data_IF_644067155214
#
_entry.id   IF_644067155214
#
_cell.length_a   1.000
_cell.length_b   1.000
_cell.length_c   1.000
_cell.angle_alpha   90.00
_cell.angle_beta   90.00
_cell.angle_gamma   90.00
#
_symmetry.space_group_name_H-M   'P 1'
#
loop_
_entity.id
_entity.type
_entity.pdbx_description
1 polymer ?
#
# COMPACT_ATOMS: atom_id res chain seq x y z
N UNK A 1 7.66 17.17 0.86
CA UNK A 1 7.09 18.63 0.84
C UNK A 1 5.90 19.33 0.47
N UNK A 2 5.00 19.73 0.76
CA UNK A 2 3.76 20.03 0.16
C UNK A 2 3.48 21.05 -0.56
N UNK A 3 3.48 21.33 -1.39
CA UNK A 3 3.51 22.13 -2.43
C UNK A 3 2.29 22.27 -3.81
N UNK A 4 2.10 23.55 -4.10
CA UNK A 4 0.97 23.96 -5.16
C UNK A 4 0.34 23.17 -6.01
N UNK A 5 1.75 22.26 -6.77
CA UNK A 5 1.34 21.10 -7.48
C UNK A 5 0.93 20.13 -6.87
N UNK A 6 1.45 19.70 -5.69
CA UNK A 6 1.00 18.52 -5.12
C UNK A 6 -0.43 18.85 -4.84
N UNK A 7 -1.37 19.64 -3.87
CA UNK A 7 -2.57 20.22 -4.18
C UNK A 7 -3.28 20.24 -5.59
N UNK A 8 -3.38 20.62 -6.81
CA UNK A 8 -3.24 20.53 -8.17
C UNK A 8 -3.56 19.27 -8.25
N UNK A 9 -2.64 17.89 -7.68
CA UNK A 9 -2.57 16.83 -8.43
C UNK A 9 -3.89 15.81 -7.48
N UNK A 10 -3.76 16.34 -5.95
CA UNK A 10 -5.06 15.77 -5.13
C UNK A 10 -5.83 15.94 -5.40
N UNK A 11 -6.72 17.50 -6.35
CA UNK A 11 -7.97 17.42 -7.19
C UNK A 11 -8.18 16.54 -8.15
N UNK A 12 -7.16 16.96 -8.90
CA UNK A 12 -7.44 16.06 -10.20
C UNK A 12 -8.03 14.37 -9.51
N UNK A 13 -6.90 13.63 -8.67
CA UNK A 13 -7.21 11.95 -8.28
C UNK A 13 -8.91 12.28 -7.54
N UNK A 14 -9.03 13.39 -6.38
CA UNK A 14 -10.51 13.63 -6.48
C UNK A 14 -11.62 13.69 -7.60
N UNK A 15 -11.41 14.46 -8.55
CA UNK A 15 -12.07 14.50 -10.01
C UNK A 15 -12.16 13.18 -10.12
N UNK A 16 -11.11 12.27 -10.63
CA UNK A 16 -11.40 10.54 -11.41
C UNK A 16 -11.89 9.62 -10.24
N UNK A 17 -11.81 9.81 -8.93
CA UNK A 17 -12.76 9.23 -7.94
C UNK A 17 -14.22 9.64 -8.30
N UNK A 18 -14.66 10.81 -7.86
CA UNK A 18 -15.84 11.25 -8.04
C UNK A 18 -16.36 10.96 -9.33
N UNK A 19 -15.81 11.05 -10.81
CA UNK A 19 -16.28 10.49 -11.94
C UNK A 19 -16.45 9.03 -12.07
N UNK A 20 -15.78 8.40 -11.57
CA UNK A 20 -15.90 6.92 -11.11
C UNK A 20 -14.67 6.46 -12.27
N UNK A 21 -13.59 6.66 -12.70
CA UNK A 21 -12.83 6.21 -14.04
C UNK A 21 -11.81 6.26 -12.76
N UNK A 22 -11.31 6.09 -11.81
CA UNK A 22 -10.78 5.11 -11.16
C UNK A 22 -10.92 3.62 -10.62
N UNK A 23 -12.15 3.78 -10.01
CA UNK A 23 -13.18 2.67 -10.01
C UNK A 23 -13.23 1.75 -11.01
N UNK A 24 -13.53 2.37 -12.25
CA UNK A 24 -13.81 1.73 -13.71
C UNK A 24 -12.56 1.23 -13.88
N UNK A 25 -11.46 2.14 -14.05
CA UNK A 25 -9.86 1.42 -14.46
C UNK A 25 -9.65 -0.09 -13.09
N UNK A 26 -9.51 0.40 -11.76
CA UNK A 26 -9.32 -1.00 -10.74
C UNK A 26 -10.06 -2.22 -11.24
N UNK A 27 -11.67 -1.95 -11.26
CA UNK A 27 -12.39 -3.57 -11.68
C UNK A 27 -11.92 -4.18 -12.95
N UNK A 28 -11.66 -3.34 -14.34
CA UNK A 28 -10.98 -3.45 -14.73
C UNK A 28 -9.50 -3.94 -15.10
N UNK A 29 -8.53 -4.06 -14.24
CA UNK A 29 -7.33 -4.00 -13.83
C UNK A 29 -7.59 -5.08 -12.69
N UNK A 30 -8.46 -5.59 -12.34
CA UNK A 30 -8.97 -6.59 -11.27
C UNK A 30 -9.29 -7.53 -11.94
N UNK A 31 -10.28 -7.49 -12.92
CA UNK A 31 -10.85 -8.72 -14.06
C UNK A 31 -9.74 -9.02 -14.48
N UNK A 32 -8.72 -8.32 -15.13
CA UNK A 32 -7.43 -8.75 -16.01
C UNK A 32 -6.15 -9.54 -15.41
N UNK A 33 -6.25 -10.31 -13.60
CA UNK A 33 -5.60 -10.44 -12.81
C UNK A 33 -4.78 -9.58 -12.06
N UNK A 34 -4.95 -8.32 -12.02
CA UNK A 34 -3.92 -7.58 -11.43
C UNK A 34 -2.71 -7.12 -11.70
N UNK A 35 -2.17 -6.99 -13.11
CA UNK A 35 -0.93 -7.27 -13.50
C UNK A 35 -0.04 -6.15 -12.82
N UNK A 36 -0.68 -4.93 -13.29
CA UNK A 36 0.11 -3.49 -12.58
C UNK A 36 0.20 -3.50 -11.24
N UNK A 37 -0.85 -3.49 -10.65
CA UNK A 37 -0.79 -3.68 -8.85
C UNK A 37 -0.05 -4.97 -8.61
N UNK A 38 0.00 -5.94 -8.80
CA UNK A 38 1.08 -7.02 -8.45
C UNK A 38 2.49 -6.37 -8.78
N UNK A 39 3.06 -5.97 -9.84
CA UNK A 39 4.30 -4.84 -10.61
C UNK A 39 4.62 -3.84 -9.54
N UNK A 40 3.87 -3.37 -9.11
CA UNK A 40 3.82 -2.37 -8.12
C UNK A 40 4.40 -3.12 -6.79
N UNK A 41 3.73 -3.77 -6.32
CA UNK A 41 3.82 -4.33 -5.24
C UNK A 41 5.14 -5.16 -4.70
N UNK A 42 5.42 -5.77 -5.87
CA UNK A 42 7.06 -6.51 -6.00
C UNK A 42 7.70 -5.30 -5.96
N UNK A 43 7.68 -4.35 -6.52
CA UNK A 43 9.01 -3.64 -6.99
C UNK A 43 8.66 -2.24 -5.27
N UNK A 44 7.70 -2.16 -4.67
CA UNK A 44 7.55 -2.04 -3.50
C UNK A 44 8.31 -2.34 -1.90
N UNK A 45 8.20 -4.19 -2.46
CA UNK A 45 8.87 -4.70 -1.50
C UNK A 45 10.56 -4.88 -1.16
N UNK A 46 11.30 -4.75 -2.75
CA UNK A 46 12.57 -4.72 -3.08
C UNK A 46 12.99 -3.39 -2.72
N UNK A 47 12.54 -2.54 -1.99
CA UNK A 47 12.74 -1.20 -1.25
C UNK A 47 13.49 -1.06 -0.54
N UNK A 48 15.36 -0.81 -0.42
CA UNK A 48 15.66 -0.70 0.86
C UNK A 48 15.25 -0.27 2.31
N UNK A 49 14.00 0.23 2.20
CA UNK A 49 13.21 0.65 3.34
C UNK A 49 12.78 -0.23 3.96
N UNK A 50 12.18 -1.59 3.05
CA UNK A 50 11.65 -2.41 4.17
C UNK A 50 12.63 -3.34 4.65
N UNK A 51 13.81 -3.64 3.74
CA UNK A 51 14.68 -4.33 4.73
C UNK A 51 14.82 -3.94 5.96
N UNK A 52 15.81 -2.37 6.09
CA UNK A 52 16.07 -1.95 7.07
C UNK A 52 14.97 -1.53 8.02
N UNK A 53 13.95 -1.43 7.40
CA UNK A 53 12.59 -1.15 8.74
C UNK A 53 11.88 -2.42 9.19
N UNK A 54 12.33 -3.72 8.44
CA UNK A 54 11.32 -4.92 8.92
C UNK A 54 13.02 -5.32 10.19
N UNK A 55 14.18 -4.86 10.01
CA UNK A 55 15.63 -5.31 11.16
C UNK A 55 15.38 -4.00 12.66
N UNK A 56 15.10 -2.96 12.36
CA UNK A 56 14.54 -1.91 13.26
C UNK A 56 13.11 -2.85 13.73
N UNK A 57 12.11 -2.64 13.20
CA UNK A 57 11.01 -3.08 13.93
C UNK A 57 10.84 -4.72 14.43
N UNK A 58 12.08 -5.42 14.08
CA UNK A 58 12.21 -6.84 14.80
C UNK A 58 13.03 -6.77 16.41
N UNK A 59 13.70 -5.13 16.21
CA UNK A 59 14.80 -4.99 17.94
C UNK A 59 13.41 -4.29 18.60
N UNK A 60 12.25 -3.91 17.99
CA UNK A 60 10.93 -3.09 19.14
C UNK A 60 10.28 -4.37 19.52
N UNK A 61 10.99 -4.59 20.56
CA UNK A 61 10.34 -5.35 21.98
C UNK A 61 8.50 -5.42 22.03
N UNK A 62 8.12 -4.35 22.05
CA UNK A 62 6.90 -3.95 22.34
C UNK A 62 6.09 -3.91 20.91
N UNK A 63 6.71 -3.68 19.95
CA UNK A 63 5.67 -4.54 18.51
C UNK A 63 5.20 -5.99 18.45
N UNK A 64 6.36 -6.71 19.06
CA UNK A 64 5.83 -8.06 18.76
C UNK A 64 4.44 -8.52 19.51
N UNK A 65 3.43 -8.97 18.99
CA UNK A 65 2.38 -9.82 18.97
C UNK A 65 2.41 -10.42 20.60
N UNK A 66 1.85 -9.91 21.76
CA UNK A 66 1.53 -10.94 22.82
C UNK A 66 1.09 -12.10 21.59
N UNK A 67 1.52 -13.43 22.18
CA UNK A 67 0.83 -14.66 21.68
C UNK A 67 -0.45 -14.19 22.58
N UNK A 68 -1.50 -14.10 22.51
CA UNK A 68 -3.26 -14.00 22.68
C UNK A 68 -3.61 -15.51 23.24
N UNK A 69 -3.59 -15.87 24.14
CA UNK A 69 -3.98 -17.02 24.45
C UNK A 69 -4.94 -17.32 24.02
N UNK A 70 -5.13 -18.31 23.01
CA UNK A 70 -6.24 -18.89 22.18
C UNK A 70 -6.61 -18.60 21.08
N UNK A 71 -5.72 -18.07 20.68
CA UNK A 71 -5.60 -18.02 18.57
C UNK A 71 -4.81 -19.03 18.39
N UNK A 72 -5.15 -20.09 17.73
CA UNK A 72 -4.52 -20.58 16.66
C UNK A 72 -3.49 -20.51 15.89
N UNK A 73 -2.31 -20.46 15.96
CA UNK A 73 -1.58 -20.22 14.84
C UNK A 73 -1.61 -21.17 14.06
N UNK A 74 -1.90 -20.57 12.36
CA UNK A 74 -1.56 -21.63 11.21
C UNK A 74 -0.34 -21.89 10.80
#
# INVERSE_FOLDING_TARGET
VVTDATRQEMRKILAEVQSGEFARQWIAENKAGRGKFLAMREAAKEQPLETVGRELRGMMTFLKKRKEEGVPQE
#
